data_IF_252970169411
#
_entry.id   IF_252970169411
#
_cell.length_a   1.000
_cell.length_b   1.000
_cell.length_c   1.000
_cell.angle_alpha   90.00
_cell.angle_beta   90.00
_cell.angle_gamma   90.00
#
_symmetry.space_group_name_H-M   'P 1'
#
loop_
_entity.id
_entity.type
_entity.pdbx_description
1 polymer ?
#
# COMPACT_ATOMS: atom_id res chain seq x y z
N UNK A 1 1.73 -14.62 6.86
CA UNK A 1 0.83 -15.74 7.33
C UNK A 1 -0.06 -16.84 6.45
N UNK A 2 0.51 -16.89 5.37
CA UNK A 2 0.34 -18.32 4.05
C UNK A 2 0.65 -19.46 4.80
N UNK A 3 2.14 -19.69 4.99
CA UNK A 3 2.84 -20.81 5.96
C UNK A 3 1.52 -21.04 7.34
N UNK A 4 1.09 -20.33 8.03
CA UNK A 4 0.27 -20.30 9.03
C UNK A 4 -1.02 -21.00 8.99
N UNK A 5 -1.67 -20.86 7.85
CA UNK A 5 -2.43 -20.98 7.17
C UNK A 5 -2.53 -22.47 6.59
N UNK A 6 -1.23 -23.05 5.69
CA UNK A 6 -0.69 -23.72 5.29
C UNK A 6 -0.25 -25.09 6.45
N UNK A 7 -0.25 -24.66 7.65
CA UNK A 7 0.27 -25.82 8.48
C UNK A 7 -0.96 -25.51 9.66
N UNK A 8 -2.43 -25.07 9.35
CA UNK A 8 -3.12 -25.33 10.07
C UNK A 8 -3.19 -24.56 11.53
N UNK A 9 -2.05 -23.64 11.80
CA UNK A 9 -2.29 -22.81 12.90
C UNK A 9 -3.20 -21.71 12.82
N UNK A 10 -3.92 -21.22 12.30
CA UNK A 10 -4.73 -20.53 11.87
C UNK A 10 -5.87 -21.09 10.88
N UNK A 11 -7.54 -20.32 11.04
CA UNK A 11 -8.44 -20.55 10.01
C UNK A 11 -8.38 -19.89 9.15
N UNK A 12 -7.88 -18.72 8.99
CA UNK A 12 -7.97 -17.49 8.02
C UNK A 12 -6.87 -16.31 8.10
N UNK A 13 -6.73 -15.68 7.47
CA UNK A 13 -6.28 -14.55 7.83
C UNK A 13 -6.77 -13.82 6.57
N UNK A 14 -6.87 -11.96 7.37
CA UNK A 14 -6.96 -11.05 6.40
C UNK A 14 -5.47 -9.86 5.91
N UNK A 15 -5.05 -9.98 4.41
CA UNK A 15 -4.15 -9.70 4.54
C UNK A 15 -4.16 -8.33 2.96
N UNK A 16 -2.74 -8.03 2.81
CA UNK A 16 -2.83 -7.17 1.47
C UNK A 16 -2.44 -7.86 0.30
N UNK A 17 -2.31 -7.89 -0.91
CA UNK A 17 -1.69 -8.51 -2.05
C UNK A 17 -0.07 -8.27 -1.62
N UNK A 18 0.51 -9.33 -2.44
CA UNK A 18 0.13 -10.60 -3.11
C UNK A 18 -0.33 -11.85 -2.30
N UNK A 19 -0.35 -11.53 -0.77
CA UNK A 19 -0.56 -12.81 0.07
C UNK A 19 -1.86 -13.24 -0.50
N UNK A 20 -3.22 -12.44 -0.80
CA UNK A 20 -4.27 -12.99 -1.04
C UNK A 20 -4.62 -13.69 -1.76
N UNK A 21 -3.49 -13.22 -3.32
CA UNK A 21 -3.04 -14.40 -4.30
C UNK A 21 -2.78 -15.65 -4.16
N UNK A 22 -1.52 -15.78 -3.28
CA UNK A 22 -0.90 -16.58 -2.77
C UNK A 22 -1.90 -18.00 -2.45
N UNK A 23 -3.01 -17.24 -1.39
CA UNK A 23 -3.61 -18.66 -0.88
C UNK A 23 -4.70 -19.10 -2.11
N UNK A 24 -5.42 -17.93 -3.05
CA UNK A 24 -5.73 -18.37 -3.99
C UNK A 24 -5.50 -19.26 -4.89
N UNK A 25 -4.14 -18.58 -5.82
CA UNK A 25 -3.52 -19.70 -6.70
C UNK A 25 -2.90 -20.88 -6.15
N UNK A 26 -2.60 -21.04 -4.95
CA UNK A 26 -2.00 -22.47 -4.22
C UNK A 26 -3.50 -23.50 -3.98
N UNK A 27 -4.36 -22.76 -3.93
CA UNK A 27 -5.35 -23.34 -3.62
C UNK A 27 -5.91 -23.82 -1.67
N UNK A 28 -4.71 -23.52 -1.26
CA UNK A 28 -4.63 -23.55 0.32
C UNK A 28 -5.83 -22.68 0.97
N UNK A 29 -6.41 -21.91 0.04
CA UNK A 29 -7.27 -20.79 0.67
C UNK A 29 -8.46 -20.65 0.20
N UNK A 30 -9.33 -19.81 0.64
CA UNK A 30 -10.72 -19.54 -0.13
C UNK A 30 -11.04 -18.07 0.46
N UNK A 31 -10.95 -16.92 -0.97
CA UNK A 31 -11.45 -15.39 -0.91
C UNK A 31 -12.61 -15.17 -0.56
N UNK A 32 -12.98 -14.81 1.38
CA UNK A 32 -14.01 -15.10 1.45
C UNK A 32 -15.24 -13.90 1.19
N UNK A 33 -13.93 -12.43 1.02
CA UNK A 33 -14.23 -10.98 0.56
C UNK A 33 -13.03 -10.19 -0.11
N UNK A 34 -13.00 -9.49 -0.67
CA UNK A 34 -12.45 -7.94 -1.18
C UNK A 34 -12.16 -7.38 -0.12
N UNK A 35 -11.75 -6.03 0.17
CA UNK A 35 -11.37 -5.38 1.10
C UNK A 35 -12.85 -4.31 0.88
N UNK A 36 -13.19 -4.14 -0.70
CA UNK A 36 -13.92 -3.31 -1.04
C UNK A 36 -15.17 -3.88 -0.85
N UNK A 37 -15.19 -4.81 -0.71
CA UNK A 37 -16.47 -5.63 -0.67
C UNK A 37 -17.18 -6.16 0.68
N UNK A 38 -16.43 -5.85 1.79
CA UNK A 38 -16.69 -5.77 3.06
C UNK A 38 -17.83 -4.87 3.77
N UNK A 39 -18.80 -5.59 4.62
CA UNK A 39 -20.07 -4.85 4.86
C UNK A 39 -19.25 -3.73 6.33
N UNK A 40 -20.57 -2.92 6.47
CA UNK A 40 -21.46 -2.60 5.35
C UNK A 40 -21.25 -2.19 3.98
N UNK A 41 -21.79 -2.78 2.87
CA UNK A 41 -21.29 -2.20 1.24
C UNK A 41 -22.44 -0.84 1.10
N UNK A 42 -22.25 0.54 0.81
CA UNK A 42 -20.44 0.54 0.37
C UNK A 42 -19.46 1.15 0.66
N UNK A 43 -19.13 1.12 1.93
CA UNK A 43 -18.34 2.14 3.30
C UNK A 43 -16.88 1.93 2.86
N UNK A 44 -16.41 0.75 2.27
CA UNK A 44 -15.21 0.19 1.85
C UNK A 44 -14.99 0.65 0.50
N UNK A 45 -15.56 0.81 -0.16
CA UNK A 45 -15.47 0.59 -1.91
C UNK A 45 -14.44 2.11 -2.04
N UNK A 46 -13.40 2.32 -2.80
CA UNK A 46 -12.89 3.00 -3.47
C UNK A 46 -11.87 3.43 -2.03
N UNK A 47 -11.66 2.73 -0.76
CA UNK A 47 -10.85 2.70 -0.11
C UNK A 47 -9.64 3.27 -0.16
N UNK A 48 -9.34 4.08 1.05
CA UNK A 48 -7.80 4.59 0.54
C UNK A 48 -6.64 3.40 1.21
N UNK A 49 -5.39 3.08 0.28
CA UNK A 49 -4.23 2.42 1.24
C UNK A 49 -3.55 3.30 1.04
N UNK A 50 -2.51 2.67 -0.21
CA UNK A 50 -1.15 3.29 -0.18
C UNK A 50 -1.10 4.59 -0.28
N UNK A 51 -0.46 5.24 -0.19
CA UNK A 51 0.13 7.02 -0.62
C UNK A 51 1.37 6.60 -0.92
N UNK A 52 1.71 7.74 -1.29
CA UNK A 52 3.14 8.69 -1.22
C UNK A 52 2.98 9.49 -0.03
N UNK A 53 3.87 9.36 0.76
CA UNK A 53 4.12 10.22 2.07
C UNK A 53 5.36 11.11 1.76
N UNK A 54 5.50 12.19 2.21
CA UNK A 54 6.49 13.23 2.19
C UNK A 54 6.70 13.50 3.83
N UNK A 55 8.19 13.70 3.97
CA UNK A 55 8.44 14.95 5.47
C UNK A 55 8.18 16.16 4.51
N UNK A 56 7.49 17.13 5.77
CA UNK A 56 7.38 18.50 5.52
C UNK A 56 8.32 19.37 5.35
N UNK A 57 9.48 19.46 5.72
CA UNK A 57 10.53 20.07 5.71
C UNK A 57 11.63 19.75 4.06
N UNK A 58 11.65 18.46 4.11
CA UNK A 58 11.91 18.34 2.58
C UNK A 58 11.46 18.59 1.54
N UNK A 59 10.19 18.52 1.75
CA UNK A 59 8.97 18.66 0.63
C UNK A 59 9.07 19.97 0.61
N UNK A 60 9.01 21.05 1.20
CA UNK A 60 9.18 22.75 0.98
C UNK A 60 10.43 22.97 0.73
N UNK A 61 11.66 22.68 1.42
CA UNK A 61 13.11 22.72 0.96
C UNK A 61 12.99 22.22 -0.51
N UNK A 62 12.92 21.39 -0.88
CA UNK A 62 13.08 20.97 -2.26
C UNK A 62 11.16 20.53 -2.94
N UNK A 63 10.50 21.63 -3.34
CA UNK A 63 9.36 21.42 -4.29
C UNK A 63 9.87 20.74 -5.10
N UNK A 64 10.49 21.32 -6.16
CA UNK A 64 10.68 20.99 -7.66
C UNK A 64 11.24 19.50 -7.66
N UNK A 65 12.21 18.75 -6.77
CA UNK A 65 12.06 17.47 -6.68
C UNK A 65 11.16 16.45 -6.06
N UNK A 66 10.15 17.07 -5.48
CA UNK A 66 9.03 16.61 -4.92
C UNK A 66 8.36 16.66 -6.27
N UNK A 67 8.17 17.34 -6.99
CA UNK A 67 7.47 17.36 -7.90
C UNK A 67 7.57 16.27 -8.78
N UNK A 68 8.88 15.99 -9.13
CA UNK A 68 9.60 15.38 -10.53
C UNK A 68 9.79 13.58 -9.28
N UNK A 69 9.81 13.39 -8.68
CA UNK A 69 9.30 12.57 -7.98
C UNK A 69 7.84 11.98 -8.01
N UNK A 70 6.67 13.02 -8.32
CA UNK A 70 5.45 12.59 -8.54
C UNK A 70 5.16 12.69 -9.72
N UNK A 71 6.01 12.83 -10.90
CA UNK A 71 5.61 13.07 -12.32
C UNK A 71 6.12 11.44 -12.43
N UNK A 72 7.25 10.64 -11.72
CA UNK A 72 7.77 9.63 -12.52
C UNK A 72 6.53 8.47 -12.08
N UNK A 73 6.20 9.17 -10.54
CA UNK A 73 5.00 7.51 -9.89
C UNK A 73 3.52 7.87 -10.47
N UNK A 74 3.15 8.69 -11.13
CA UNK A 74 1.97 8.87 -11.30
C UNK A 74 2.37 8.74 -12.78
N UNK A 75 3.27 8.41 -13.88
CA UNK A 75 3.53 7.70 -14.79
C UNK A 75 3.24 6.12 -14.99
N UNK A 76 4.38 5.48 -13.57
CA UNK A 76 3.98 4.36 -13.09
C UNK A 76 3.08 3.71 -12.68
N UNK A 77 2.35 4.49 -12.15
CA UNK A 77 0.65 4.46 -11.73
C UNK A 77 -0.11 3.84 -13.22
N UNK A 78 0.02 4.37 -14.03
CA UNK A 78 -0.94 4.65 -15.18
C UNK A 78 -0.13 3.19 -15.96
N UNK A 79 1.00 3.24 -16.41
CA UNK A 79 1.97 2.43 -16.64
C UNK A 79 1.45 0.89 -16.09
N UNK A 80 1.58 0.99 -14.94
CA UNK A 80 1.14 -0.52 -14.00
C UNK A 80 -0.37 -0.68 -14.37
N UNK A 81 -1.39 0.22 -14.04
CA UNK A 81 -2.85 -0.07 -14.63
C UNK A 81 -2.76 -0.61 -16.49
N UNK A 82 -2.45 -0.14 -16.37
CA UNK A 82 -2.46 -0.16 -19.07
C UNK A 82 -1.72 -1.72 -19.16
N UNK A 83 -0.41 -2.09 -18.34
CA UNK A 83 0.46 -2.80 -18.50
C UNK A 83 0.82 -3.96 -16.95
N UNK A 84 -0.82 -4.66 -16.95
CA UNK A 84 -0.36 -5.82 -15.57
C UNK A 84 0.64 -7.08 -15.64
N UNK A 85 0.84 -7.29 -17.09
CA UNK A 85 1.47 -8.39 -17.27
C UNK A 85 3.08 -7.76 -17.01
N UNK A 86 3.53 -6.34 -16.90
CA UNK A 86 4.56 -6.27 -16.97
C UNK A 86 4.94 -5.69 -15.57
N UNK A 87 3.83 -4.87 -14.54
CA UNK A 87 3.57 -4.74 -13.55
C UNK A 87 3.65 -6.46 -12.56
N UNK A 88 3.25 -7.40 -12.68
CA UNK A 88 3.37 -8.11 -12.16
C UNK A 88 4.17 -9.37 -12.46
N UNK A 89 5.44 -9.03 -13.44
CA UNK A 89 6.81 -9.08 -13.67
C UNK A 89 7.67 -8.16 -12.70
N UNK A 90 7.39 -7.07 -12.87
CA UNK A 90 8.28 -6.28 -11.60
C UNK A 90 8.24 -6.76 -10.03
N UNK A 91 6.89 -7.14 -10.13
CA UNK A 91 6.33 -7.13 -8.49
C UNK A 91 6.98 -8.81 -8.36
N UNK A 92 6.76 -9.57 -8.67
CA UNK A 92 7.03 -11.25 -8.61
C UNK A 92 8.80 -11.07 -8.12
N UNK A 93 9.67 -10.17 -9.36
CA UNK A 93 10.98 -10.37 -9.13
C UNK A 93 11.31 -9.57 -8.27
N UNK A 94 11.08 -8.28 -7.55
CA UNK A 94 11.16 -7.39 -6.53
C UNK A 94 10.87 -8.00 -5.36
N UNK A 95 9.18 -8.68 -5.07
CA UNK A 95 8.89 -9.06 -3.80
C UNK A 95 9.85 -10.58 -3.77
N UNK A 96 9.71 -11.52 -4.50
CA UNK A 96 9.80 -12.97 -4.13
C UNK A 96 11.33 -13.29 -5.00
N UNK A 97 11.79 -12.82 -5.73
CA UNK A 97 13.29 -12.50 -6.46
C UNK A 97 12.60 -13.60 -7.60
N UNK A 98 13.59 -15.05 -8.08
CA UNK A 98 13.72 -15.38 -8.84
C UNK A 98 13.09 -17.05 -8.63
N UNK A 99 12.86 -17.40 -7.32
CA UNK A 99 12.60 -18.96 -7.24
C UNK A 99 11.47 -19.30 -6.87
N UNK A 100 10.77 -20.47 -7.20
CA UNK A 100 9.57 -20.52 -6.78
C UNK A 100 9.48 -20.82 -5.17
N UNK A 101 7.80 -20.00 -5.05
CA UNK A 101 7.43 -20.42 -3.27
C UNK A 101 7.18 -21.79 -2.70
N UNK A 102 7.22 -22.15 -1.76
CA UNK A 102 6.97 -23.39 -1.28
C UNK A 102 6.25 -22.93 0.11
N UNK A 103 4.97 -23.50 0.13
CA UNK A 103 4.18 -23.46 1.18
C UNK A 103 3.63 -25.06 1.82
N UNK A 104 4.32 -25.47 2.64
CA UNK A 104 4.44 -27.03 2.75
C UNK A 104 4.81 -27.75 1.50
N UNK A 105 3.95 -28.79 1.38
CA UNK A 105 3.96 -29.25 -0.31
C UNK A 105 3.73 -28.89 -1.01
N UNK A 106 3.27 -27.62 -1.07
CA UNK A 106 2.80 -26.74 -2.59
C UNK A 106 3.87 -25.65 -2.76
N UNK A 107 4.21 -25.76 -4.30
CA UNK A 107 5.04 -25.12 -4.84
C UNK A 107 4.18 -24.27 -6.10
N UNK A 108 4.70 -23.01 -6.71
CA UNK A 108 4.05 -21.87 -7.26
C UNK A 108 5.17 -20.94 -8.02
N UNK A 109 4.68 -20.60 -8.93
CA UNK A 109 5.81 -19.49 -9.74
C UNK A 109 5.29 -18.17 -9.28
N UNK A 110 5.85 -17.16 -8.70
CA UNK A 110 5.86 -15.67 -8.10
C UNK A 110 4.90 -14.82 -9.42
N UNK A 111 5.46 -15.41 -10.54
CA UNK A 111 4.64 -14.54 -11.55
C UNK A 111 3.12 -14.90 -11.83
N UNK A 112 2.79 -16.20 -11.56
CA UNK A 112 1.57 -16.37 -11.58
C UNK A 112 0.37 -16.41 -10.45
N UNK A 113 1.01 -15.93 -9.44
CA UNK A 113 0.88 -15.10 -7.76
C UNK A 113 0.14 -13.76 -8.34
N UNK A 114 1.35 -13.18 -8.69
CA UNK A 114 1.51 -11.82 -9.11
C UNK A 114 0.41 -11.41 -10.37
N UNK A 115 0.32 -11.90 -11.47
CA UNK A 115 -1.18 -12.42 -12.18
C UNK A 115 -1.98 -11.84 -11.82
N UNK A 116 -2.47 -12.83 -10.55
CA UNK A 116 -3.33 -12.94 -9.81
C UNK A 116 -3.92 -12.04 -9.06
N UNK A 117 -2.91 -11.69 -8.56
CA UNK A 117 -2.68 -9.91 -7.86
C UNK A 117 -3.19 -9.18 -8.09
N UNK A 118 -2.38 -8.16 -8.99
CA UNK A 118 -2.16 -7.30 -9.54
C UNK A 118 -3.34 -6.74 -10.44
N UNK A 119 -4.60 -7.63 -11.01
CA UNK A 119 -5.64 -7.13 -11.23
C UNK A 119 -6.19 -6.61 -10.27
N UNK A 120 -6.56 -6.66 -8.94
CA UNK A 120 -6.90 -6.98 -7.83
C UNK A 120 -6.95 -5.49 -7.25
N UNK A 121 -6.06 -4.70 -7.97
CA UNK A 121 -6.05 -3.62 -6.28
C UNK A 121 -6.10 -2.20 -8.48
N UNK A 122 -6.74 -1.30 -7.11
CA UNK A 122 -7.19 -0.37 -8.32
C UNK A 122 -5.89 0.71 -8.23
N UNK A 123 -4.88 1.21 -9.31
CA UNK A 123 -3.56 2.23 -8.97
C UNK A 123 -4.68 3.65 -9.40
N UNK A 124 -4.43 3.89 -8.49
CA UNK A 124 -5.05 5.34 -9.08
C UNK A 124 -4.21 6.86 -8.36
N UNK A 125 -4.24 7.52 -8.79
CA UNK A 125 -3.35 8.51 -7.92
C UNK A 125 -4.38 10.02 -8.11
N UNK A 126 -5.81 9.99 -8.08
CA UNK A 126 -6.60 10.97 -7.51
C UNK A 126 -6.92 11.11 -6.46
N UNK A 127 -6.89 12.27 -5.65
CA UNK A 127 -7.15 12.20 -4.09
C UNK A 127 -8.96 12.17 -4.23
N UNK A 128 -9.78 11.57 -4.70
CA UNK A 128 -10.81 11.20 -4.57
C UNK A 128 -11.77 11.74 -3.13
N UNK A 129 -13.12 12.39 -3.85
CA UNK A 129 -14.03 12.77 -2.87
C UNK A 129 -14.08 11.59 -1.79
N UNK A 130 -14.29 10.40 -2.59
CA UNK A 130 -14.54 8.76 -1.78
C UNK A 130 -13.33 8.70 -1.09
N UNK A 131 -12.06 8.39 -1.59
CA UNK A 131 -10.50 8.53 -1.09
C UNK A 131 -10.45 8.91 0.09
N UNK A 132 -10.90 10.50 0.11
CA UNK A 132 -10.82 11.45 1.16
C UNK A 132 -12.12 11.02 2.15
N UNK A 133 -13.11 10.76 1.99
CA UNK A 133 -14.19 10.06 2.94
C UNK A 133 -13.51 8.71 4.02
N UNK A 134 -13.08 7.96 3.26
CA UNK A 134 -12.33 6.57 3.62
C UNK A 134 -11.41 7.05 4.92
N UNK A 135 -10.57 8.19 4.24
CA UNK A 135 -9.51 8.46 5.59
C UNK A 135 -10.84 9.09 6.56
N UNK A 136 -11.43 9.51 7.02
CA UNK A 136 -12.31 10.27 7.73
C UNK A 136 -12.71 9.23 8.59
N UNK A 137 -13.46 8.31 7.84
CA UNK A 137 -14.03 6.71 8.36
C UNK A 137 -12.64 5.97 9.09
N UNK A 138 -11.42 6.01 8.63
CA UNK A 138 -10.44 5.19 9.37
C UNK A 138 -10.14 6.06 10.78
N UNK A 139 -9.78 7.49 10.61
CA UNK A 139 -9.43 8.43 11.76
C UNK A 139 -10.69 8.08 12.39
N UNK A 140 -12.25 8.06 12.87
CA UNK A 140 -13.21 7.62 13.30
C UNK A 140 -13.13 6.10 14.07
N UNK A 141 -12.89 5.22 13.32
CA UNK A 141 -12.74 3.98 13.46
C UNK A 141 -11.07 3.82 14.96
N UNK A 142 -10.27 4.30 14.39
CA UNK A 142 -9.05 4.64 15.21
C UNK A 142 -9.29 5.23 16.38
N UNK A 143 -10.60 5.91 16.24
CA UNK A 143 -10.68 7.28 17.45
C UNK A 143 -11.09 6.44 18.69
N UNK A 144 -12.25 5.56 18.00
CA UNK A 144 -13.55 4.37 19.03
C UNK A 144 -12.54 3.24 19.30
N UNK A 145 -11.19 3.30 18.94
CA UNK A 145 -11.08 2.01 19.38
C UNK A 145 -9.52 2.48 20.40
N UNK A 146 -9.48 3.46 20.44
CA UNK A 146 -8.84 4.53 21.46
C UNK A 146 -7.22 4.80 20.96
N UNK A 147 -6.77 4.10 19.68
CA UNK A 147 -5.64 4.41 19.15
C UNK A 147 -4.99 5.86 18.56
N UNK A 148 -6.56 6.64 18.43
CA UNK A 148 -5.85 8.04 17.95
C UNK A 148 -6.35 8.78 19.25
N UNK A 149 -5.07 9.45 19.68
CA UNK A 149 -5.56 10.58 20.92
C UNK A 149 -4.88 11.58 20.94
N UNK A 150 -4.74 12.08 19.99
CA UNK A 150 -3.70 13.37 18.98
C UNK A 150 -4.31 14.53 18.95
N UNK A 151 -3.81 15.17 18.24
CA UNK A 151 -4.16 16.33 16.72
C UNK A 151 -5.30 15.96 16.13
N UNK A 152 -5.46 14.86 15.25
CA UNK A 152 -6.29 14.14 14.55
C UNK A 152 -7.78 14.42 15.05
N UNK A 153 -7.77 13.60 16.29
CA UNK A 153 -8.76 12.95 16.98
C UNK A 153 -10.14 13.86 17.43
N UNK A 154 -9.48 15.29 17.76
CA UNK A 154 -10.46 16.53 18.22
C UNK A 154 -10.38 17.45 17.10
N UNK A 155 -9.41 17.15 15.74
CA UNK A 155 -9.49 18.43 15.21
C UNK A 155 -10.81 18.57 14.27
N UNK A 156 -11.15 19.57 13.48
CA UNK A 156 -12.31 19.71 12.43
C UNK A 156 -11.93 19.26 11.15
N UNK A 157 -12.77 18.85 10.80
CA UNK A 157 -12.79 18.45 9.06
C UNK A 157 -11.87 19.55 8.24
N UNK A 158 -11.55 20.59 8.50
CA UNK A 158 -10.69 21.60 7.62
C UNK A 158 -9.29 21.51 8.33
N UNK A 159 -9.34 21.72 10.09
CA UNK A 159 -7.71 21.04 10.04
C UNK A 159 -7.43 19.76 10.36
N UNK A 160 -8.33 18.98 10.02
CA UNK A 160 -7.97 17.82 9.81
C UNK A 160 -7.18 17.55 8.22
N UNK A 161 -7.37 18.78 7.22
CA UNK A 161 -7.35 18.24 5.73
C UNK A 161 -5.73 19.18 6.01
N UNK A 162 -5.54 19.87 6.43
CA UNK A 162 -3.94 21.02 6.59
C UNK A 162 -3.53 19.84 7.26
N UNK A 163 -3.55 19.03 8.28
CA UNK A 163 -2.61 18.23 8.81
C UNK A 163 -2.42 16.99 7.92
N UNK A 164 -3.19 16.17 7.16
CA UNK A 164 -3.10 15.75 6.21
C UNK A 164 -2.36 15.15 4.97
N UNK A 165 -2.59 16.64 4.58
CA UNK A 165 -2.48 16.50 3.28
C UNK A 165 -1.60 17.83 2.56
N UNK A 166 -0.93 17.43 1.85
CA UNK A 166 0.25 18.28 0.77
C UNK A 166 0.03 18.01 -0.43
N UNK A 167 -1.25 18.13 -1.25
CA UNK A 167 -1.67 17.84 -2.85
C UNK A 167 -0.51 18.69 -3.92
N UNK A 168 0.41 19.81 -3.18
CA UNK A 168 0.63 20.45 -4.29
C UNK A 168 1.78 19.62 -5.33
N UNK A 169 2.11 19.08 -4.80
CA UNK A 169 3.75 17.81 -5.83
C UNK A 169 2.75 17.11 -6.61
N UNK A 170 1.20 16.70 -6.66
CA UNK A 170 0.46 15.88 -7.06
C UNK A 170 -0.10 17.16 -7.98
N UNK A 171 -0.51 18.29 -7.82
CA UNK A 171 -1.24 18.89 -9.02
C UNK A 171 -0.05 19.81 -10.02
N UNK A 172 0.77 20.07 -9.17
CA UNK A 172 2.41 20.49 -9.94
C UNK A 172 2.67 19.24 -11.41
N UNK A 173 2.64 17.93 -10.66
CA UNK A 173 3.06 16.93 -11.65
C UNK A 173 2.06 16.98 -12.68
N UNK A 174 0.60 17.21 -12.21
CA UNK A 174 -0.38 17.16 -13.47
C UNK A 174 -0.36 18.14 -14.25
N UNK A 175 0.27 19.28 -13.94
CA UNK A 175 0.51 20.01 -14.57
C UNK A 175 1.52 20.45 -15.70
N UNK A 176 2.93 19.54 -15.07
CA UNK A 176 4.32 19.22 -15.35
C UNK A 176 3.51 18.11 -16.95
N UNK A 177 3.43 16.79 -16.66
CA UNK A 177 2.75 15.90 -17.42
C UNK A 177 1.84 16.52 -18.65
N UNK A 178 0.48 17.31 -18.51
CA UNK A 178 -0.20 17.97 -19.13
C UNK A 178 0.16 18.94 -20.65
N UNK A 179 1.60 19.89 -19.80
CA UNK A 179 2.40 20.41 -20.67
C UNK A 179 3.36 19.98 -21.40
N UNK A 180 3.72 18.73 -21.20
CA UNK A 180 4.85 18.44 -21.24
C UNK A 180 6.38 18.75 -21.07
N UNK A 181 6.41 19.26 -19.70
CA UNK A 181 7.57 19.73 -19.06
C UNK A 181 7.63 19.12 -17.85
N UNK A 182 8.50 18.45 -17.75
CA UNK A 182 9.30 17.43 -16.73
C UNK A 182 9.67 18.64 -15.64
N UNK A 183 9.58 18.51 -14.53
CA UNK A 183 10.04 20.02 -13.09
C UNK A 183 11.59 19.45 -13.24
N UNK A 184 12.85 20.80 -13.52
CA UNK A 184 14.27 20.26 -13.34
C UNK A 184 14.43 21.28 -12.07
N UNK A 185 14.99 21.14 -11.30
CA UNK A 185 15.39 21.58 -9.72
C UNK A 185 16.91 22.05 -10.69
N UNK A 186 17.11 23.90 -10.09
CA UNK A 186 18.22 24.72 -10.60
C UNK A 186 19.08 24.42 -9.78
N UNK A 187 19.84 22.78 -8.98
CA UNK A 187 20.49 22.94 -7.64
C UNK A 187 21.26 21.38 -8.65
N UNK A 188 22.17 21.24 -7.28
CA UNK A 188 23.23 19.99 -7.43
C UNK A 188 21.72 18.79 -7.36
N UNK A 189 22.96 17.23 -7.51
CA UNK A 189 22.16 16.45 -7.10
C UNK A 189 21.82 15.87 -6.09
N UNK A 190 20.67 15.58 -5.09
CA UNK A 190 20.71 15.65 -3.79
C UNK A 190 20.37 13.98 -3.34
N UNK A 191 20.61 13.74 -2.18
CA UNK A 191 20.29 12.02 -2.11
C UNK A 191 19.08 12.51 -1.10
N UNK A 192 18.10 11.50 -1.36
CA UNK A 192 16.92 11.06 -0.73
C UNK A 192 16.59 9.63 -0.34
N UNK A 193 15.76 9.49 0.58
CA UNK A 193 15.59 8.43 1.18
C UNK A 193 14.28 7.86 1.03
N UNK A 194 13.91 6.65 0.15
CA UNK A 194 12.05 6.26 0.15
C UNK A 194 12.20 4.89 0.28
N UNK A 195 11.27 4.94 1.98
CA UNK A 195 10.78 3.45 2.23
C UNK A 195 9.42 3.18 1.26
N UNK A 196 9.61 1.86 1.19
CA UNK A 196 8.72 1.09 1.10
C UNK A 196 8.30 -0.32 1.51
N UNK A 197 7.09 -1.24 1.39
CA UNK A 197 7.25 -2.88 1.82
C UNK A 197 7.09 -3.44 0.35
N UNK A 198 7.52 -5.04 0.77
CA UNK A 198 7.36 -5.79 0.00
C UNK A 198 5.84 -6.23 -0.41
N UNK A 199 5.47 -5.55 -1.26
CA UNK A 199 3.76 -5.52 -1.62
C UNK A 199 3.75 -5.23 -3.07
N UNK A 200 2.43 -5.48 -3.33
CA UNK A 200 1.85 -5.69 -4.66
C UNK A 200 1.28 -4.10 -5.00
N UNK A 201 1.05 -3.14 -3.64
CA UNK A 201 0.44 -1.92 -3.28
C UNK A 201 1.84 -0.70 -3.74
N UNK A 202 3.13 -1.42 -3.56
CA UNK A 202 4.18 -0.50 -3.79
C UNK A 202 4.93 -1.00 -5.34
N UNK A 203 3.59 -1.75 -6.17
CA UNK A 203 3.70 -2.06 -7.55
C UNK A 203 4.25 -0.95 -8.32
N UNK A 204 3.68 0.65 -8.25
CA UNK A 204 4.15 1.90 -9.20
C UNK A 204 5.67 1.75 -9.00
N UNK A 205 6.04 1.79 -7.57
CA UNK A 205 7.67 2.06 -7.59
C UNK A 205 8.55 1.15 -8.02
N UNK A 206 8.37 0.12 -7.64
CA UNK A 206 8.56 -1.24 -8.81
C UNK A 206 8.82 -1.10 -9.85
N UNK A 207 7.72 -0.75 -10.90
CA UNK A 207 7.59 -0.49 -11.99
C UNK A 207 8.22 0.63 -12.51
N UNK A 208 8.30 1.85 -11.86
CA UNK A 208 8.99 3.42 -12.26
C UNK A 208 10.79 2.76 -12.24
N UNK A 209 11.00 1.80 -11.43
CA UNK A 209 12.51 1.14 -11.44
C UNK A 209 12.56 0.43 -12.26
N UNK A 210 11.98 -0.74 -12.39
CA UNK A 210 12.15 -1.73 -13.59
C UNK A 210 12.15 -1.32 -14.61
N UNK A 211 11.22 -1.04 -15.32
CA UNK A 211 10.63 -0.35 -16.62
C UNK A 211 11.59 1.17 -16.63
N UNK A 212 12.49 1.37 -16.33
CA UNK A 212 13.01 2.58 -16.23
C UNK A 212 13.40 3.74 -17.52
N UNK A 213 13.55 2.01 -18.39
CA UNK A 213 13.81 2.81 -19.84
C UNK A 213 13.13 3.29 -20.43
N UNK A 214 11.94 2.84 -20.56
CA UNK A 214 10.67 3.33 -20.75
C UNK A 214 10.41 4.33 -20.54
N UNK A 215 10.26 4.87 -19.15
CA UNK A 215 9.96 5.87 -18.94
C UNK A 215 11.26 7.11 -19.04
N UNK A 216 12.02 6.90 -19.27
CA UNK A 216 13.38 7.56 -19.84
C UNK A 216 13.07 8.39 -21.43
N UNK A 217 12.75 7.03 -21.86
CA UNK A 217 12.65 7.02 -23.47
C UNK A 217 11.76 8.06 -23.81
N UNK A 218 10.12 7.75 -23.00
CA UNK A 218 8.81 8.27 -23.44
C UNK A 218 8.63 9.04 -23.19
N UNK A 219 8.80 9.67 -21.64
CA UNK A 219 8.72 10.98 -20.97
C UNK A 219 9.90 11.99 -20.40
N UNK A 220 11.31 11.28 -20.89
CA UNK A 220 12.42 12.15 -20.49
C UNK A 220 12.61 11.73 -18.73
N UNK A 221 11.80 11.17 -18.17
CA UNK A 221 12.23 11.19 -16.60
C UNK A 221 11.96 9.81 -15.72
N UNK A 222 12.73 9.36 -14.98
CA UNK A 222 13.08 7.88 -14.40
C UNK A 222 13.74 8.00 -13.61
N UNK A 223 13.55 6.65 -12.68
CA UNK A 223 14.14 6.56 -11.13
C UNK A 223 15.20 4.88 -12.06
N UNK A 224 16.35 5.70 -12.20
CA UNK A 224 17.57 4.48 -12.92
C UNK A 224 17.88 3.82 -12.00
N UNK A 225 17.89 2.60 -12.14
CA UNK A 225 18.55 1.63 -10.80
C UNK A 225 20.31 1.92 -10.82
N UNK A 226 20.74 1.55 -9.48
CA UNK A 226 21.86 1.85 -9.45
C UNK A 226 22.71 0.66 -8.90
N UNK A 227 22.31 0.07 -7.72
CA UNK A 227 22.30 -0.63 -7.33
C UNK A 227 20.98 -2.34 -7.22
N UNK A 228 21.39 -3.58 -7.42
CA UNK A 228 20.26 -4.36 -7.53
C UNK A 228 21.04 -5.61 -6.86
N UNK A 229 20.27 -6.27 -5.97
CA UNK A 229 20.88 -7.53 -5.09
C UNK A 229 19.62 -8.66 -5.09
N UNK A 230 19.67 -9.51 -5.72
CA UNK A 230 18.70 -10.81 -5.90
C UNK A 230 17.51 -9.91 -6.18
N UNK A 231 17.16 -10.11 -7.32
CA UNK A 231 16.12 -8.77 -8.51
C UNK A 231 15.51 -7.82 -7.53
N UNK A 232 15.78 -7.24 -6.00
CA UNK A 232 15.53 -5.73 -5.38
C UNK A 232 16.83 -4.70 -5.96
N UNK A 233 16.20 -3.76 -5.96
CA UNK A 233 17.02 -2.34 -6.02
C UNK A 233 17.18 -1.60 -4.98
N UNK A 234 18.20 -2.06 -4.37
CA UNK A 234 18.82 -0.79 -3.50
C UNK A 234 18.81 0.81 -3.13
N UNK A 235 19.55 0.96 -4.79
CA UNK A 235 19.51 2.61 -5.19
C UNK A 235 19.28 3.08 -6.72
N UNK A 236 18.33 3.99 -6.71
CA UNK A 236 18.35 4.52 -8.12
C UNK A 236 18.71 5.86 -8.39
N UNK A 237 18.70 6.31 -9.30
CA UNK A 237 19.15 8.17 -10.00
C UNK A 237 17.66 7.88 -10.34
N UNK A 238 17.33 9.31 -9.86
CA UNK A 238 15.95 10.28 -10.51
C UNK A 238 16.81 11.00 -11.65
N UNK A 239 16.64 10.83 -12.77
CA UNK A 239 17.37 11.42 -14.05
C UNK A 239 15.79 11.87 -14.64
N UNK A 240 15.85 13.69 -14.87
CA UNK A 240 14.81 14.59 -15.85
C UNK A 240 15.75 14.74 -16.60
N UNK A 241 15.26 15.12 -18.42
CA UNK A 241 15.87 15.59 -19.02
C UNK A 241 17.71 14.86 -19.69
N UNK A 242 17.30 13.54 -19.04
CA UNK A 242 19.25 13.46 -19.31
C UNK A 242 19.77 13.88 -18.02
N UNK A 243 19.75 14.26 -17.06
CA UNK A 243 20.27 14.90 -15.56
C UNK A 243 20.01 14.04 -14.93
N UNK A 244 20.88 13.67 -13.77
CA UNK A 244 21.08 13.07 -12.56
C UNK A 244 20.01 14.39 -11.71
N UNK A 245 19.52 14.34 -11.01
CA UNK A 245 18.83 15.30 -10.22
C UNK A 245 18.78 14.81 -8.74
N UNK A 246 18.81 13.55 -8.32
CA UNK A 246 18.88 13.31 -7.14
C UNK A 246 19.55 11.38 -7.27
N UNK A 247 20.37 11.17 -5.81
CA UNK A 247 20.21 9.88 -6.15
C UNK A 247 19.65 9.14 -4.81
N UNK A 248 19.06 8.26 -4.97
CA UNK A 248 17.17 7.89 -4.24
C UNK A 248 17.90 6.26 -3.55
N UNK A 249 17.70 6.44 -2.34
CA UNK A 249 18.21 4.52 -1.34
C UNK A 249 17.09 4.73 -1.26
N UNK A 250 16.56 3.42 -1.27
CA UNK A 250 15.15 2.35 -1.09
C UNK A 250 15.60 2.07 0.43
N UNK A 251 14.60 2.31 0.69
CA UNK A 251 14.95 1.52 2.33
C UNK A 251 13.58 0.65 2.90
N UNK A 252 13.48 -0.68 2.71
CA UNK A 252 12.46 -1.77 2.90
C UNK A 252 12.01 -1.49 4.63
N UNK A 253 11.06 -1.10 4.63
CA UNK A 253 10.51 -1.67 5.95
C UNK A 253 9.43 -3.16 6.18
N UNK A 254 9.17 -3.33 7.20
CA UNK A 254 8.41 -4.41 7.94
C UNK A 254 7.11 -4.57 8.13
N UNK A 255 6.61 -3.09 8.06
CA UNK A 255 5.70 -2.65 8.39
C UNK A 255 5.02 -1.50 7.84
N UNK A 256 4.00 -0.75 7.84
CA UNK A 256 3.68 0.66 8.18
C UNK A 256 3.88 1.79 8.94
N UNK A 257 3.92 0.72 10.08
CA UNK A 257 4.34 1.37 11.67
C UNK A 257 5.47 1.79 11.28
N UNK A 258 6.38 0.86 11.25
CA UNK A 258 7.98 0.86 11.51
C UNK A 258 8.33 2.01 10.00
N UNK A 259 7.73 2.54 9.04
CA UNK A 259 7.98 3.60 8.06
C UNK A 259 7.83 4.61 8.87
N UNK A 260 6.64 4.79 9.17
CA UNK A 260 6.60 5.94 9.84
C UNK A 260 7.21 6.34 11.52
N UNK A 261 8.07 5.01 11.74
CA UNK A 261 8.86 5.50 13.29
C UNK A 261 9.63 6.15 12.11
N UNK A 262 10.32 5.50 11.28
CA UNK A 262 11.90 6.10 10.34
C UNK A 262 11.47 6.93 9.84
N UNK A 263 10.20 7.72 9.26
CA UNK A 263 9.86 8.87 8.86
C UNK A 263 10.04 10.02 10.35
N UNK A 264 9.36 9.55 11.30
CA UNK A 264 9.49 10.62 12.66
C UNK A 264 10.69 10.61 13.15
N UNK A 265 12.12 9.85 12.88
CA UNK A 265 13.52 9.50 13.33
C UNK A 265 13.85 10.31 11.97
N UNK A 266 13.53 10.93 10.86
CA UNK A 266 14.03 11.27 9.91
C UNK A 266 15.32 10.66 8.85
N UNK A 267 15.11 9.67 9.34
CA UNK A 267 15.76 8.19 8.69
C UNK A 267 15.00 7.83 7.01
N UNK A 268 14.20 8.61 6.77
CA UNK A 268 13.43 8.53 5.48
C UNK A 268 12.41 10.16 5.41
N UNK A 269 12.86 10.13 3.86
CA UNK A 269 12.06 11.33 3.07
C UNK A 269 10.90 11.47 2.80
N UNK A 270 10.85 10.29 1.94
CA UNK A 270 9.48 10.17 1.78
C UNK A 270 9.40 8.36 1.96
N UNK A 271 7.95 8.10 2.23
CA UNK A 271 7.38 6.80 2.14
C UNK A 271 6.16 6.33 1.02
N UNK A 272 6.26 5.06 0.31
CA UNK A 272 5.04 4.73 -0.02
C UNK A 272 4.70 3.67 1.30
N UNK A 273 3.11 4.13 1.53
CA UNK A 273 2.65 3.87 3.35
C UNK A 273 1.28 3.66 3.22
N UNK A 274 0.77 2.56 4.26
CA UNK A 274 -0.67 2.87 4.25
C UNK A 274 -1.26 3.73 4.86
N UNK A 275 -2.64 4.62 4.60
CA UNK A 275 -2.84 5.59 5.13
C UNK A 275 -3.16 5.83 6.71
N UNK A 276 -4.00 4.59 7.43
CA UNK A 276 -4.06 4.38 8.88
C UNK A 276 -2.91 4.62 9.88
N UNK A 277 -1.14 3.87 9.60
CA UNK A 277 -0.41 3.96 10.32
C UNK A 277 0.31 5.51 9.94
N UNK A 278 0.25 6.67 8.63
CA UNK A 278 0.72 7.46 8.42
C UNK A 278 -0.38 8.82 9.15
N UNK A 279 -1.67 8.25 8.95
CA UNK A 279 -2.71 8.99 10.48
C UNK A 279 -2.22 9.15 11.59
N UNK A 280 -2.20 7.56 12.05
CA UNK A 280 -1.36 7.88 13.26
C UNK A 280 0.16 8.35 14.00
N UNK A 281 0.68 8.17 12.87
CA UNK A 281 2.09 9.12 13.50
C UNK A 281 1.95 10.46 12.98
N UNK A 282 1.64 11.47 11.85
CA UNK A 282 0.26 12.69 12.02
C UNK A 282 -0.08 12.66 13.44
N UNK A 283 -1.08 11.94 13.98
CA UNK A 283 -2.05 12.30 14.92
C UNK A 283 -0.94 12.19 16.34
N UNK A 284 -0.05 11.58 16.31
CA UNK A 284 1.15 11.52 17.43
C UNK A 284 2.32 13.21 16.70
N UNK A 285 2.19 13.86 15.97
CA UNK A 285 2.94 14.63 15.96
C UNK A 285 3.51 14.59 14.81
N UNK A 286 4.24 13.81 13.94
CA UNK A 286 5.37 13.56 12.95
C UNK A 286 5.08 14.47 12.07
N UNK A 287 6.01 15.50 11.82
CA UNK A 287 5.52 16.21 10.72
C UNK A 287 5.83 15.92 8.82
N UNK A 288 4.86 14.68 8.65
CA UNK A 288 4.59 14.38 7.54
C UNK A 288 3.26 14.65 6.69
N UNK A 289 2.81 14.55 5.51
CA UNK A 289 1.92 15.21 4.80
C UNK A 289 1.68 14.05 3.69
N UNK A 290 0.54 13.31 3.37
CA UNK A 290 0.27 12.70 2.54
C UNK A 290 0.16 13.44 1.32
N UNK A 291 0.98 12.76 0.02
CA UNK A 291 1.03 14.05 -0.95
C UNK A 291 -0.13 13.41 -2.64
N UNK A 292 -0.21 12.07 -2.47
CA UNK A 292 -1.00 11.71 -3.42
C UNK A 292 -1.35 10.11 -3.23
N UNK A 293 -2.47 9.71 -3.37
CA UNK A 293 -2.79 8.11 -3.80
C UNK A 293 -1.77 7.51 -4.56
N UNK A 294 -1.42 6.13 -4.44
CA UNK A 294 -1.24 5.16 -5.36
C UNK A 294 -1.98 4.00 -5.81
N UNK A 295 -3.10 4.05 -4.99
CA UNK A 295 -3.78 2.40 -5.59
C UNK A 295 -5.11 3.01 -4.31
N UNK A 296 -6.12 2.64 -4.69
CA UNK A 296 -7.16 1.67 -3.21
C UNK A 296 -7.84 0.56 -3.44
N UNK A 297 -7.71 -0.22 -2.10
CA UNK A 297 -8.49 -1.45 -2.14
C UNK A 297 -7.35 -2.48 -2.09
N UNK A 298 -7.23 -3.56 -2.43
CA UNK A 298 -5.65 -4.60 -2.58
C UNK A 298 -5.72 -5.29 -1.60
N UNK A 299 -6.66 -5.40 -0.61
CA UNK A 299 -6.59 -6.68 0.60
C UNK A 299 -7.59 -7.93 0.31
N UNK A 300 -7.64 -8.54 1.21
CA UNK A 300 -9.13 -9.64 1.52
C UNK A 300 -8.62 -10.71 2.28
N UNK A 301 -9.79 -10.92 2.68
CA UNK A 301 -10.31 -12.20 3.99
C UNK A 301 -10.24 -13.14 3.06
N UNK A 302 -9.03 -14.18 3.65
CA UNK A 302 -9.26 -15.61 3.31
C UNK A 302 -9.40 -16.85 4.83
N UNK A 303 -9.69 -17.72 4.17
CA UNK A 303 -10.15 -18.93 5.01
C UNK A 303 -9.53 -19.94 4.75
N UNK A 304 -8.98 -20.92 5.45
CA UNK A 304 -8.79 -22.28 4.45
C UNK A 304 -9.57 -22.96 4.06
N UNK A 305 -9.11 -23.41 2.72
CA UNK A 305 -9.76 -24.40 1.62
C UNK A 305 -10.74 -25.50 2.16
N UNK A 306 -10.50 -25.97 3.12
CA UNK A 306 -11.29 -26.95 4.35
C UNK A 306 -12.45 -26.14 4.85
N UNK A 307 -12.20 -24.95 5.02
CA UNK A 307 -13.92 -24.26 6.01
C UNK A 307 -14.64 -24.49 4.82
N UNK A 308 -16.26 -24.65 5.26
CA UNK A 308 -17.39 -24.74 4.66
C UNK A 308 -17.97 -23.52 4.15
N UNK A 309 -17.00 -22.57 3.93
CA UNK A 309 -17.32 -20.85 3.45
C UNK A 309 -17.19 -20.62 1.86
N UNK A 310 -18.17 -20.47 0.72
CA UNK A 310 -17.93 -20.31 -0.61
C UNK A 310 -16.84 -18.70 -1.36
N UNK A 311 -16.42 -18.99 -2.46
CA UNK A 311 -15.69 -17.55 -2.61
C UNK A 311 -16.69 -16.45 -2.78
N UNK A 312 -16.29 -15.70 -2.32
CA UNK A 312 -17.41 -14.11 -2.15
C UNK A 312 -18.41 -13.92 -0.90
N UNK A 313 -18.50 -15.22 0.08
CA UNK A 313 -19.79 -15.51 0.68
C UNK A 313 -19.55 -14.89 1.94
N UNK A 314 -19.51 -13.92 2.32
CA UNK A 314 -19.58 -13.11 3.78
C UNK A 314 -20.60 -14.16 4.83
N UNK A 315 -21.55 -13.73 4.55
CA UNK A 315 -22.99 -14.76 5.12
C UNK A 315 -22.91 -16.30 5.72
N UNK A 316 -22.19 -16.75 4.82
CA UNK A 316 -21.88 -18.15 4.56
C UNK A 316 -20.50 -18.28 6.13
N UNK A 317 -19.59 -17.59 5.73
CA UNK A 317 -18.28 -17.38 6.79
C UNK A 317 -18.82 -16.84 8.23
N UNK A 318 -19.87 -15.79 8.32
CA UNK A 318 -20.70 -15.33 9.55
C UNK A 318 -21.20 -16.80 9.89
N UNK A 319 -21.92 -17.69 9.26
CA UNK A 319 -22.93 -18.41 9.41
C UNK A 319 -22.04 -19.45 9.97
N UNK A 320 -20.92 -19.92 9.39
CA UNK A 320 -19.56 -20.43 9.61
C UNK A 320 -19.43 -20.46 11.26
N UNK A 321 -18.49 -19.03 11.55
CA UNK A 321 -18.05 -18.43 12.94
C UNK A 321 -19.07 -18.75 13.95
N UNK A 322 -20.11 -18.36 13.46
CA UNK A 322 -21.23 -18.87 14.50
C UNK A 322 -21.84 -19.95 14.75
N UNK A 323 -21.05 -21.29 13.74
CA UNK A 323 -21.65 -22.60 14.51
C UNK A 323 -20.14 -23.26 14.74
N UNK A 324 -19.05 -22.67 14.57
CA UNK A 324 -17.92 -23.61 14.84
C UNK A 324 -17.54 -24.37 16.42
N UNK A 325 -18.24 -23.61 17.09
CA UNK A 325 -18.35 -24.57 18.57
C UNK A 325 -17.12 -23.92 19.32
N UNK A 326 -15.91 -23.46 18.56
CA UNK A 326 -15.00 -22.71 18.78
C UNK A 326 -14.81 -21.44 18.49
N UNK A 327 -13.75 -20.79 18.99
CA UNK A 327 -13.09 -19.51 18.65
C UNK A 327 -12.60 -20.13 17.14
N UNK A 328 -12.88 -19.16 15.81
CA UNK A 328 -12.00 -18.95 14.36
C UNK A 328 -11.16 -17.91 14.67
N UNK A 329 -9.61 -18.48 14.32
CA UNK A 329 -8.85 -17.99 14.52
C UNK A 329 -8.11 -17.21 13.27
N UNK A 330 -8.61 -16.06 13.17
CA UNK A 330 -8.45 -15.22 11.94
C UNK A 330 -6.69 -13.85 12.11
N UNK A 331 -5.77 -14.79 11.46
CA UNK A 331 -4.15 -13.52 11.60
C UNK A 331 -4.96 -12.31 10.80
N UNK A 332 -4.37 -11.09 11.29
CA UNK A 332 -4.66 -9.77 10.53
C UNK A 332 -3.20 -9.10 10.85
N UNK A 333 -3.09 -7.90 9.94
CA UNK A 333 -2.16 -6.75 10.24
C UNK A 333 -2.12 -6.42 11.54
N UNK A 334 -0.20 -6.13 12.41
CA UNK A 334 -0.45 -5.26 13.38
C UNK A 334 -1.93 -3.79 13.30
N UNK A 335 -2.51 -4.23 14.70
CA UNK A 335 -3.38 -3.08 15.19
C UNK A 335 -2.93 -1.57 14.70
N UNK A 336 -4.00 -1.52 14.29
CA UNK A 336 -4.31 0.08 13.58
C UNK A 336 -3.85 -0.28 11.69
N UNK A 337 -3.52 -1.32 11.58
CA UNK A 337 -3.70 -1.54 9.86
C UNK A 337 -4.81 -1.77 9.46
N UNK A 338 -4.93 -1.06 7.74
CA UNK A 338 -6.06 -0.90 7.31
C UNK A 338 -6.93 -2.17 7.05
N UNK A 339 -6.24 -3.67 7.29
CA UNK A 339 -6.67 -4.83 7.25
C UNK A 339 -7.40 -4.92 8.68
N UNK A 340 -6.67 -4.54 9.42
CA UNK A 340 -7.18 -4.53 11.12
C UNK A 340 -8.41 -3.70 11.13
N UNK A 341 -8.47 -2.67 10.68
CA UNK A 341 -9.36 -1.57 10.91
C UNK A 341 -10.54 -2.45 10.21
N UNK A 342 -10.16 -2.59 9.10
CA UNK A 342 -11.71 -2.72 8.20
C UNK A 342 -12.43 -4.10 8.61
N UNK A 343 -11.10 -5.58 8.99
CA UNK A 343 -11.78 -6.38 9.43
C UNK A 343 -12.58 -6.61 10.75
N UNK A 344 -12.47 -5.81 11.83
CA UNK A 344 -12.73 -5.56 13.05
C UNK A 344 -14.63 -4.79 12.58
N UNK A 345 -14.31 -3.63 11.98
CA UNK A 345 -15.63 -2.81 11.92
C UNK A 345 -16.43 -4.04 11.35
N UNK A 346 -16.04 -4.73 10.04
CA UNK A 346 -16.95 -5.95 9.35
C UNK A 346 -17.78 -6.29 10.41
N UNK A 347 -16.76 -7.36 11.12
CA UNK A 347 -17.11 -8.76 11.72
C UNK A 347 -18.32 -7.91 12.83
N UNK A 348 -17.74 -6.56 13.93
CA UNK A 348 -18.76 -5.83 14.76
C UNK A 348 -19.79 -5.70 13.83
N UNK A 349 -20.22 -5.22 12.55
CA UNK A 349 -21.22 -4.89 11.92
C UNK A 349 -22.55 -5.84 11.74
N UNK A 350 -21.39 -7.13 11.87
CA UNK A 350 -21.91 -8.50 11.69
C UNK A 350 -22.22 -9.25 12.57
N UNK A 351 -22.83 -8.66 13.94
CA UNK A 351 -22.82 -9.02 15.25
C UNK A 351 -21.73 -9.98 15.47
N UNK A 352 -20.76 -10.04 15.31
CA UNK A 352 -19.43 -10.98 15.88
C UNK A 352 -18.83 -10.05 17.17
N UNK A 353 -18.08 -10.80 17.82
CA UNK A 353 -17.09 -9.93 19.11
C UNK A 353 -15.81 -10.38 18.77
N UNK A 354 -14.87 -9.67 18.51
CA UNK A 354 -13.43 -9.61 18.40
C UNK A 354 -12.50 -9.53 19.64
N UNK A 355 -12.05 -10.89 19.76
CA UNK A 355 -11.31 -10.91 20.59
C UNK A 355 -9.53 -10.89 20.30
N UNK A 356 -9.07 -10.50 20.83
CA UNK A 356 -7.56 -10.39 20.61
C UNK A 356 -6.64 -11.62 21.35
N UNK A 357 -6.14 -12.68 20.61
CA UNK A 357 -5.36 -13.57 21.12
C UNK A 357 -4.19 -12.99 22.05
N UNK A 358 -4.00 -13.22 23.19
CA UNK A 358 -2.42 -12.89 23.87
C UNK A 358 -1.63 -13.75 23.64
#
# INVERSE_FOLDING_TARGET
MPQLLATDQIDGYMAWQPFVAVAKVTGMGTVVSYSQDLPPKPVWEDHSCDSLVGRNEVVDENPVLADALAVVLIHATDYTRENPDAAAKASAEWIFGTSDLTFGNITVDPLDVEKASIPTIMFVNEPSASWMASNDLFIGALTEINYLQGKLANASPTERNELLYNFGPYENAKAAIRDGKNPLPAGGADTITIGYLLSDHDAPLFVAIKEWQHFNDTYGIALKPKTESAGKVESAELIVNGQKIADVQLVKGESGAQLMTLMASNSLDYSVAGTPPTITAIDKGTPIRILFPLHTEGSGLVVASKAPVKENDWDGFISWVKSAGRPVKIAVAPKGSIQDVQLRYALEQSGLVVNEAK
#
